data_IF_734022905969
#
_entry.id   IF_734022905969
#
_cell.length_a   1.000
_cell.length_b   1.000
_cell.length_c   1.000
_cell.angle_alpha   90.00
_cell.angle_beta   90.00
_cell.angle_gamma   90.00
#
_symmetry.space_group_name_H-M   'P 1'
#
loop_
_entity.id
_entity.type
_entity.pdbx_description
1 polymer ?
#
# COMPACT_ATOMS: atom_id res chain seq x y z
N UNK A 1 18.88 -3.68 -5.55
CA UNK A 1 17.69 -3.83 -5.95
C UNK A 1 16.74 -2.45 -6.01
N UNK A 2 16.62 -2.08 -6.91
CA UNK A 2 15.95 -0.26 -7.06
C UNK A 2 14.49 -0.88 -6.79
N UNK A 3 13.87 -0.50 -5.66
CA UNK A 3 12.65 -0.39 -5.74
C UNK A 3 11.97 0.42 -6.85
N UNK A 4 11.36 0.60 -8.01
CA UNK A 4 10.94 1.46 -8.73
C UNK A 4 9.93 2.79 -7.96
N UNK A 5 11.04 3.83 -7.47
CA UNK A 5 10.71 4.95 -6.72
C UNK A 5 9.52 5.85 -7.29
N UNK A 6 8.54 5.26 -8.61
CA UNK A 6 7.83 6.18 -9.25
C UNK A 6 7.25 4.98 -9.85
N UNK A 7 6.08 4.10 -9.25
CA UNK A 7 5.47 3.25 -10.05
C UNK A 7 4.11 3.49 -9.99
N UNK A 8 3.48 4.05 -11.78
CA UNK A 8 2.19 4.98 -11.88
C UNK A 8 1.19 3.45 -11.09
N UNK A 9 0.32 4.48 -9.99
CA UNK A 9 -0.61 3.75 -9.05
C UNK A 9 -1.58 2.09 -10.16
N UNK A 10 -1.89 2.50 -11.25
CA UNK A 10 -2.21 1.19 -11.71
C UNK A 10 -1.48 0.29 -11.83
N UNK A 11 0.18 0.28 -12.58
CA UNK A 11 0.96 -0.59 -12.54
C UNK A 11 1.48 -1.43 -11.32
N UNK A 12 1.26 -0.79 -9.90
CA UNK A 12 1.79 -1.55 -8.41
C UNK A 12 -0.02 -2.41 -8.30
N UNK A 13 -0.84 -1.46 -8.75
CA UNK A 13 -2.73 -2.43 -8.56
C UNK A 13 -2.66 -3.62 -9.22
N UNK A 14 -2.26 -3.09 -10.91
CA UNK A 14 -2.07 -4.22 -10.96
C UNK A 14 -1.52 -5.29 -11.43
N UNK A 15 0.06 -5.31 -10.50
CA UNK A 15 1.34 -6.28 -9.90
C UNK A 15 0.47 -7.10 -8.79
N UNK A 16 0.09 -6.41 -7.69
CA UNK A 16 -0.60 -6.53 -6.64
C UNK A 16 -1.62 -7.57 -6.97
N UNK A 17 -3.08 -7.34 -7.83
CA UNK A 17 -3.52 -8.38 -8.77
C UNK A 17 -3.52 -9.03 -9.27
N UNK A 18 -1.97 -9.17 -9.91
CA UNK A 18 -0.90 -10.10 -10.72
C UNK A 18 -0.76 -11.93 -9.15
N UNK A 19 -1.03 -11.02 -7.87
CA UNK A 19 -0.13 -11.44 -6.77
C UNK A 19 -1.23 -12.02 -6.10
N UNK A 20 -2.21 -12.21 -6.61
CA UNK A 20 -4.34 -12.08 -5.63
C UNK A 20 -4.35 -11.33 -4.73
N UNK A 21 -4.13 -9.94 -4.75
CA UNK A 21 -4.83 -9.03 -3.94
C UNK A 21 -5.95 -8.75 -4.55
N UNK A 22 -6.65 -8.30 -3.95
CA UNK A 22 -8.14 -7.61 -4.35
C UNK A 22 -8.06 -6.33 -3.31
N UNK A 23 -8.66 -5.79 -4.52
CA UNK A 23 -8.81 -3.88 -3.79
C UNK A 23 -10.47 -4.00 -2.98
N UNK A 24 -10.32 -3.23 -1.45
CA UNK A 24 -11.31 -3.67 -0.80
C UNK A 24 -11.94 -1.75 -0.41
N UNK A 25 -11.14 -1.23 -0.55
CA UNK A 25 -11.28 -0.31 -0.70
C UNK A 25 -10.40 1.03 -1.52
N UNK A 26 -11.32 2.10 -1.99
CA UNK A 26 -10.15 3.38 -2.69
C UNK A 26 -10.83 4.40 -2.24
N UNK A 27 -10.27 5.05 -1.24
CA UNK A 27 -10.74 6.50 -0.68
C UNK A 27 -8.87 7.00 -0.68
N UNK A 28 -8.50 7.48 0.51
CA UNK A 28 -7.36 8.31 0.67
C UNK A 28 -6.60 7.45 0.89
N UNK A 29 -6.78 6.52 1.28
CA UNK A 29 -5.66 4.71 0.65
C UNK A 29 -6.35 3.89 -0.23
N UNK A 30 -5.42 3.08 -0.68
CA UNK A 30 -6.16 2.23 -1.22
C UNK A 30 -5.84 0.75 -0.32
N UNK A 31 -7.07 0.12 0.02
CA UNK A 31 -6.74 -0.95 0.79
C UNK A 31 -7.14 -2.30 0.00
N UNK A 32 -6.13 -2.90 -0.18
CA UNK A 32 -6.14 -3.95 -0.65
C UNK A 32 -5.85 -5.12 0.41
N UNK A 33 -6.70 -6.64 0.03
CA UNK A 33 -6.43 -8.18 0.75
C UNK A 33 -6.14 -8.98 -0.15
N UNK A 34 -5.01 -9.89 0.54
CA UNK A 34 -4.82 -10.98 -0.36
C UNK A 34 -5.60 -11.95 0.40
N UNK A 35 -6.22 -12.89 0.38
CA UNK A 35 -6.93 -14.57 0.52
C UNK A 35 -5.39 -15.13 0.61
N UNK A 36 -5.28 -15.87 1.49
CA UNK A 36 -3.87 -16.75 1.81
C UNK A 36 -4.55 -17.97 1.50
N UNK A 37 -4.35 -19.44 1.15
CA UNK A 37 -4.59 -20.70 1.33
C UNK A 37 -5.00 -21.23 2.54
N UNK A 38 -4.00 -20.73 3.59
CA UNK A 38 -4.28 -20.78 4.97
C UNK A 38 -5.74 -20.26 6.02
N UNK A 39 -6.56 -19.31 4.96
CA UNK A 39 -7.42 -18.89 5.36
C UNK A 39 -7.54 -17.55 5.82
N UNK A 40 -5.97 -17.27 6.02
CA UNK A 40 -5.64 -16.11 6.40
C UNK A 40 -5.65 -15.02 5.30
N UNK A 41 -6.30 -13.52 5.64
CA UNK A 41 -6.24 -12.38 4.71
C UNK A 41 -4.91 -11.20 5.18
N UNK A 42 -4.02 -11.25 4.21
CA UNK A 42 -3.31 -9.68 4.17
C UNK A 42 -3.59 -9.02 3.62
N UNK A 43 -3.90 -7.85 4.65
CA UNK A 43 -4.04 -6.19 4.17
C UNK A 43 -2.57 -5.63 4.07
N UNK A 44 -3.11 -5.30 2.77
CA UNK A 44 -2.22 -4.14 1.97
C UNK A 44 -2.36 -2.64 1.90
N UNK A 45 -2.00 -1.24 2.46
CA UNK A 45 -2.79 -0.56 2.44
C UNK A 45 -1.62 0.27 1.64
N UNK A 46 -2.15 1.24 0.66
CA UNK A 46 -1.01 2.08 -0.14
C UNK A 46 -1.92 3.53 -0.25
N UNK A 47 -1.21 4.50 -0.23
CA UNK A 47 -1.53 6.18 -0.47
C UNK A 47 -1.76 6.06 -1.50
N UNK A 48 -3.44 6.71 -1.60
CA UNK A 48 -4.12 6.92 -3.06
C UNK A 48 -3.51 8.76 -3.58
N UNK A 49 -2.65 8.87 -3.87
CA UNK A 49 -2.21 10.14 -4.10
C UNK A 49 -1.36 9.67 -5.90
N UNK A 50 -1.66 10.49 -6.91
CA UNK A 50 -1.23 10.31 -8.12
C UNK A 50 0.23 10.43 -8.05
N UNK A 51 1.01 11.17 -7.46
CA UNK A 51 2.32 11.20 -7.17
C UNK A 51 2.86 10.52 -5.75
N UNK A 52 3.37 9.93 -5.35
CA UNK A 52 4.14 9.46 -4.07
C UNK A 52 5.54 10.81 -3.76
N UNK A 53 4.80 11.87 -3.16
CA UNK A 53 5.92 12.95 -3.13
C UNK A 53 6.43 12.52 -1.14
N UNK A 54 7.85 12.19 -1.59
CA UNK A 54 8.85 12.10 -0.42
C UNK A 54 8.65 12.47 0.55
N UNK A 55 7.87 14.19 1.04
CA UNK A 55 7.57 14.70 2.48
C UNK A 55 6.66 13.74 3.19
N UNK A 56 5.85 12.22 3.12
CA UNK A 56 5.51 11.50 3.66
C UNK A 56 6.28 10.54 4.61
N UNK A 57 7.73 10.40 4.03
CA UNK A 57 9.02 9.80 4.58
C UNK A 57 8.99 10.36 6.31
N UNK A 58 8.23 11.53 6.24
CA UNK A 58 8.53 11.85 7.85
C UNK A 58 8.24 11.17 9.35
N UNK A 59 9.19 9.80 9.66
CA UNK A 59 9.30 9.78 11.33
C UNK A 59 7.71 9.40 11.70
N UNK A 60 7.61 8.14 12.19
CA UNK A 60 6.72 8.02 13.73
C UNK A 60 7.09 8.79 14.90
N UNK A 61 6.23 10.26 15.26
CA UNK A 61 6.82 10.68 16.27
C UNK A 61 6.49 9.62 17.62
N UNK A 62 7.23 9.34 18.10
CA UNK A 62 7.03 8.84 19.21
C UNK A 62 7.32 9.96 20.61
N UNK A 63 5.52 10.28 20.89
CA UNK A 63 5.03 10.92 21.81
C UNK A 63 5.03 10.68 23.18
N UNK A 64 6.39 10.11 23.46
CA UNK A 64 6.22 9.40 25.46
C UNK A 64 5.12 9.75 26.00
N UNK A 65 4.95 9.19 27.00
CA UNK A 65 3.69 9.06 28.44
C UNK A 65 4.30 10.15 29.27
N UNK A 66 4.15 11.63 29.71
CA UNK A 66 4.15 11.92 30.96
C UNK A 66 2.93 12.16 31.49
#
# INVERSE_FOLDING_TARGET
MKFPVDAPRSRVIRALQSLGFEIVREREHIAMIRRNVDGTTTPLTMPNHPRIKSSTLRRPRTSTPR
#
